data_IF_214214708661
#
_entry.id   IF_214214708661
#
_cell.length_a   1.000
_cell.length_b   1.000
_cell.length_c   1.000
_cell.angle_alpha   90.00
_cell.angle_beta   90.00
_cell.angle_gamma   90.00
#
_symmetry.space_group_name_H-M   'P 1'
#
loop_
_entity.id
_entity.type
_entity.pdbx_description
1 polymer ?
#
# COMPACT_ATOMS: atom_id res chain seq x y z
N UNK A 1 32.79 -0.29 11.28
CA UNK A 1 31.50 -1.15 10.71
C UNK A 1 30.99 0.53 9.41
N UNK A 2 31.28 -0.01 8.39
CA UNK A 2 30.92 1.20 7.01
C UNK A 2 29.01 1.49 7.46
N UNK A 3 29.05 2.70 6.61
CA UNK A 3 27.69 3.29 7.01
C UNK A 3 26.45 2.55 5.90
N UNK A 4 26.92 1.76 4.94
CA UNK A 4 26.04 1.07 3.80
C UNK A 4 26.00 -0.47 4.94
N UNK A 5 26.56 -0.91 5.65
CA UNK A 5 26.25 -1.89 6.77
C UNK A 5 25.71 -1.80 7.42
N UNK A 6 25.06 -0.75 7.77
CA UNK A 6 24.42 -0.16 8.72
C UNK A 6 23.16 -0.02 8.53
N UNK A 7 23.33 0.43 6.93
CA UNK A 7 21.76 0.36 6.32
C UNK A 7 21.31 -0.56 5.83
N UNK A 8 22.13 -1.53 5.00
CA UNK A 8 21.57 -2.79 4.60
C UNK A 8 21.03 -3.73 6.08
N UNK A 9 21.50 -4.01 6.82
CA UNK A 9 20.94 -4.81 7.97
C UNK A 9 20.14 -4.00 8.18
N UNK A 10 19.58 -2.56 8.53
CA UNK A 10 18.33 -2.09 8.78
C UNK A 10 16.60 -2.14 7.60
N UNK A 11 17.64 -2.54 6.48
CA UNK A 11 17.07 -3.13 5.63
C UNK A 11 16.33 -4.26 5.83
N UNK A 12 17.36 -5.33 6.38
CA UNK A 12 17.15 -6.64 6.22
C UNK A 12 16.00 -7.11 7.35
N UNK A 13 16.15 -6.08 8.06
CA UNK A 13 15.65 -6.40 9.51
C UNK A 13 13.89 -5.86 9.15
N UNK A 14 13.91 -5.21 9.07
CA UNK A 14 12.73 -3.82 8.69
C UNK A 14 11.96 -4.51 7.35
N UNK A 15 12.57 -4.12 6.25
CA UNK A 15 11.76 -4.99 4.82
C UNK A 15 11.20 -6.18 4.93
N UNK A 16 10.97 -6.86 5.96
CA UNK A 16 10.23 -8.34 5.31
C UNK A 16 8.75 -7.42 5.64
N UNK A 17 8.91 -6.66 7.04
CA UNK A 17 7.93 -5.90 7.33
C UNK A 17 6.75 -5.28 6.40
N UNK A 18 7.21 -4.17 5.56
CA UNK A 18 7.10 -3.18 4.70
C UNK A 18 6.81 -3.83 3.50
N UNK A 19 7.38 -5.08 3.10
CA UNK A 19 6.88 -6.11 1.74
C UNK A 19 5.53 -6.46 2.25
N UNK A 20 5.03 -6.89 3.76
CA UNK A 20 3.70 -7.29 4.04
C UNK A 20 2.68 -5.88 3.88
N UNK A 21 3.25 -5.05 4.28
CA UNK A 21 1.99 -3.97 4.52
C UNK A 21 1.90 -3.13 2.98
N UNK A 22 2.31 -3.46 2.20
CA UNK A 22 2.71 -3.36 0.59
C UNK A 22 1.63 -4.18 -0.13
N UNK A 23 2.08 -5.82 0.42
CA UNK A 23 1.10 -6.95 0.09
C UNK A 23 0.15 -6.81 0.55
N UNK A 24 -0.34 -6.66 1.54
CA UNK A 24 -1.81 -6.21 2.25
C UNK A 24 -2.17 -5.10 1.50
N UNK A 25 -1.98 -4.06 1.31
CA UNK A 25 -2.37 -3.35 0.08
C UNK A 25 -2.93 -3.43 -1.14
N UNK A 26 -1.85 -4.33 -1.52
CA UNK A 26 -1.97 -5.39 -3.39
C UNK A 26 -3.28 -5.67 -2.96
N UNK A 27 -3.64 -6.87 -2.15
CA UNK A 27 -4.38 -7.53 -1.95
C UNK A 27 -5.47 -7.45 -1.58
N UNK A 28 -5.56 -6.34 -0.96
CA UNK A 28 -7.10 -5.17 -0.73
C UNK A 28 -7.38 -4.49 -1.98
N UNK A 29 -6.69 -3.52 -2.67
CA UNK A 29 -6.70 -3.57 -4.21
C UNK A 29 -7.65 -3.81 -5.04
N UNK A 30 -6.72 -5.38 -5.25
CA UNK A 30 -7.62 -6.57 -5.89
C UNK A 30 -8.85 -6.78 -6.17
N UNK A 31 -8.84 -7.48 -4.39
CA UNK A 31 -9.90 -8.03 -4.08
C UNK A 31 -11.18 -6.88 -4.92
N UNK A 32 -11.41 -5.50 -4.06
CA UNK A 32 -11.82 -4.36 -4.67
C UNK A 32 -11.84 -4.41 -6.10
N UNK A 33 -10.90 -4.16 -7.02
CA UNK A 33 -11.01 -4.58 -7.79
C UNK A 33 -11.93 -5.79 -8.79
N UNK A 34 -11.85 -6.82 -8.39
CA UNK A 34 -12.56 -8.03 -8.58
C UNK A 34 -14.08 -8.07 -8.19
N UNK A 35 -14.07 -7.27 -7.00
CA UNK A 35 -15.95 -6.90 -6.65
C UNK A 35 -16.13 -6.23 -8.03
N UNK A 36 -15.48 -5.02 -8.92
CA UNK A 36 -16.00 -4.09 -9.23
C UNK A 36 -16.11 -4.91 -10.54
N UNK A 37 -15.78 -5.78 -10.87
CA UNK A 37 -16.52 -6.73 -12.04
C UNK A 37 -17.44 -7.88 -11.98
N UNK A 38 -18.24 -7.58 -11.00
CA UNK A 38 -19.20 -8.26 -10.89
C UNK A 38 -18.86 -9.96 -10.37
N UNK A 39 -17.72 -10.02 -9.92
CA UNK A 39 -16.88 -11.28 -9.60
C UNK A 39 -16.21 -11.76 -10.88
N UNK A 40 -16.31 -11.00 -12.06
CA UNK A 40 -15.13 -11.48 -13.47
C UNK A 40 -13.95 -11.28 -12.92
N UNK A 41 -13.10 -12.97 -13.41
CA UNK A 41 -11.52 -12.49 -12.62
C UNK A 41 -11.10 -11.97 -14.34
N UNK A 42 -10.80 -10.08 -14.53
CA UNK A 42 -10.54 -9.83 -15.57
C UNK A 42 -8.97 -9.86 -15.41
N UNK A 43 -8.48 -10.77 -16.63
CA UNK A 43 -6.72 -10.72 -17.14
C UNK A 43 -6.14 -10.33 -18.25
N UNK A 44 -6.86 -8.99 -18.51
CA UNK A 44 -6.67 -8.03 -20.02
C UNK A 44 -5.24 -7.97 -19.27
N UNK A 45 -4.34 -7.41 -20.33
CA UNK A 45 -2.63 -7.43 -20.20
C UNK A 45 -2.81 -5.38 -19.55
N UNK A 46 -3.76 -4.62 -19.55
CA UNK A 46 -4.27 -3.68 -19.18
C UNK A 46 -4.70 -3.68 -17.65
N UNK A 47 -5.35 -4.40 -17.30
CA UNK A 47 -5.59 -4.48 -15.74
C UNK A 47 -4.16 -4.87 -14.89
N UNK A 48 -2.95 -5.81 -15.44
CA UNK A 48 -2.23 -5.73 -15.36
C UNK A 48 -0.66 -4.91 -15.27
N UNK A 49 -0.75 -3.81 -16.41
CA UNK A 49 -0.19 -2.27 -15.91
C UNK A 49 -0.44 -1.64 -14.65
N UNK A 50 -1.70 -1.64 -14.92
CA UNK A 50 -2.60 -0.99 -13.50
C UNK A 50 -2.26 -1.30 -12.41
N UNK A 51 -2.00 -3.04 -12.03
CA UNK A 51 -1.66 -3.50 -11.08
C UNK A 51 -0.12 -3.59 -10.23
N UNK A 52 0.29 -3.44 -11.85
CA UNK A 52 2.01 -3.11 -11.27
C UNK A 52 2.00 -1.94 -10.64
N UNK A 53 1.88 -0.79 -12.01
CA UNK A 53 1.67 0.19 -11.19
C UNK A 53 1.35 0.97 -9.50
N UNK A 54 0.16 0.07 -9.34
CA UNK A 54 -0.08 0.40 -8.18
C UNK A 54 0.86 -0.10 -6.97
N UNK A 55 1.11 -0.83 -7.14
CA UNK A 55 2.48 -1.74 -6.30
C UNK A 55 3.58 -0.37 -6.27
N UNK A 56 3.97 0.21 -7.35
CA UNK A 56 4.72 0.68 -7.14
C UNK A 56 4.47 2.40 -6.57
N UNK A 57 3.38 2.62 -6.76
CA UNK A 57 2.61 3.90 -5.84
C UNK A 57 2.86 3.69 -3.96
N UNK A 58 2.31 2.50 -4.07
CA UNK A 58 1.96 2.23 -2.93
C UNK A 58 3.51 2.23 -2.06
N UNK A 59 4.67 0.99 -3.04
CA UNK A 59 5.67 1.25 -1.86
C UNK A 59 6.47 2.44 -1.88
N UNK A 60 6.28 3.71 -2.99
CA UNK A 60 7.07 5.11 -3.14
C UNK A 60 6.03 5.70 -1.70
N UNK A 61 4.50 5.54 -1.41
CA UNK A 61 3.98 6.49 -0.72
C UNK A 61 4.61 5.75 0.77
N UNK A 62 4.15 4.88 0.97
CA UNK A 62 4.17 3.87 2.36
C UNK A 62 6.07 4.20 2.48
N UNK A 63 6.73 3.92 1.76
CA UNK A 63 8.27 4.09 1.82
C UNK A 63 8.62 5.74 1.98
N UNK A 64 8.02 7.01 1.61
CA UNK A 64 8.45 7.94 2.29
C UNK A 64 7.69 8.58 3.34
N UNK A 65 6.15 8.02 3.81
CA UNK A 65 6.33 7.71 5.28
C UNK A 65 7.15 6.74 6.21
N UNK A 66 7.56 6.18 5.78
CA UNK A 66 8.57 5.28 6.54
C UNK A 66 9.98 5.99 6.71
N UNK A 67 10.45 6.82 5.28
CA UNK A 67 11.97 7.65 5.42
C UNK A 67 11.64 8.75 6.24
N UNK A 68 10.10 9.37 6.55
CA UNK A 68 10.26 10.51 7.40
C UNK A 68 10.02 10.60 8.65
N UNK A 69 9.14 9.44 8.84
CA UNK A 69 8.34 9.03 10.35
C UNK A 69 8.64 7.93 10.91
N UNK A 70 9.75 7.10 9.96
CA UNK A 70 10.56 5.56 10.85
C UNK A 70 10.11 5.07 11.28
N UNK A 71 8.44 4.19 11.01
CA UNK A 71 7.44 3.57 11.67
C UNK A 71 8.33 2.03 12.43
N UNK A 72 9.16 1.84 11.31
CA UNK A 72 8.95 0.04 11.77
C UNK A 72 10.33 -0.04 12.77
N UNK A 73 10.69 1.43 12.97
CA UNK A 73 11.22 1.02 14.38
C UNK A 73 10.80 0.93 15.15
N UNK A 74 9.55 1.51 15.64
CA UNK A 74 8.04 1.56 16.79
C UNK A 74 7.54 0.83 16.47
N UNK A 75 7.91 -0.78 17.07
CA UNK A 75 6.69 -1.50 17.17
C UNK A 75 5.58 -1.53 18.28
N UNK A 76 4.69 -1.18 17.97
CA UNK A 76 3.44 -0.98 19.03
C UNK A 76 2.71 -0.77 20.10
N UNK A 77 4.23 -0.84 20.95
CA UNK A 77 4.22 -0.75 22.45
C UNK A 77 4.33 0.97 22.92
N UNK A 78 4.21 1.68 22.08
CA UNK A 78 4.44 2.87 22.16
C UNK A 78 4.04 3.94 21.10
N UNK A 79 3.80 3.70 19.77
CA UNK A 79 3.35 4.00 18.74
C UNK A 79 2.28 5.21 18.83
N UNK A 80 2.45 6.24 18.90
CA UNK A 80 1.67 6.70 19.21
C UNK A 80 0.46 7.44 18.08
N UNK A 81 -0.28 8.00 18.49
CA UNK A 81 -1.68 8.68 17.19
C UNK A 81 -0.74 9.09 15.90
N UNK A 82 0.19 9.75 15.93
CA UNK A 82 1.02 10.39 14.82
C UNK A 82 1.19 9.35 13.95
N UNK A 83 1.82 8.68 14.51
CA UNK A 83 2.56 7.00 13.55
C UNK A 83 1.47 6.28 12.77
N UNK A 84 -0.02 6.32 13.54
CA UNK A 84 -1.35 5.67 12.88
C UNK A 84 -1.92 7.20 11.36
N UNK A 85 -1.36 8.46 12.10
CA UNK A 85 -1.89 9.18 10.96
C UNK A 85 -1.33 9.24 9.92
N UNK A 86 0.39 9.01 10.56
CA UNK A 86 1.10 9.52 9.15
C UNK A 86 0.73 7.78 7.84
N UNK A 87 0.91 6.62 8.81
CA UNK A 87 0.25 5.19 7.86
C UNK A 87 -1.01 5.83 7.30
N UNK A 88 -1.88 6.63 7.58
CA UNK A 88 -3.41 6.35 7.40
C UNK A 88 -3.11 7.57 5.78
N UNK A 89 -2.07 8.41 6.17
CA UNK A 89 -1.70 9.97 4.98
C UNK A 89 -1.27 8.92 3.88
N UNK A 90 -0.19 8.12 4.31
CA UNK A 90 0.40 7.04 2.96
C UNK A 90 -0.39 6.29 2.34
N UNK A 91 -1.46 5.45 2.95
CA UNK A 91 -2.52 4.46 2.41
C UNK A 91 -3.42 5.49 1.50
N UNK A 92 -3.60 7.06 1.97
CA UNK A 92 -4.57 8.00 1.22
C UNK A 92 -3.69 8.27 -0.11
N UNK A 93 -2.53 8.82 -0.04
CA UNK A 93 -1.38 9.24 -1.03
C UNK A 93 -1.33 8.20 -2.24
N UNK A 94 -1.56 6.84 -1.32
CA UNK A 94 -1.27 5.75 -2.77
C UNK A 94 -2.73 5.29 -3.79
N UNK A 95 -3.30 5.72 -2.66
CA UNK A 95 -4.65 5.69 -3.35
C UNK A 95 -5.13 6.58 -3.85
N UNK A 96 -4.91 7.62 -3.97
CA UNK A 96 -4.88 8.91 -5.18
C UNK A 96 -4.31 8.70 -5.82
N UNK A 97 -2.85 8.45 -6.09
CA UNK A 97 -2.07 8.14 -6.89
C UNK A 97 -2.18 7.06 -8.21
N UNK A 98 -3.06 5.91 -7.78
CA UNK A 98 -3.54 4.90 -7.87
C UNK A 98 -4.93 5.52 -8.87
N UNK A 99 -5.67 6.40 -8.46
CA UNK A 99 -6.77 7.27 -9.07
C UNK A 99 -6.69 8.06 -10.45
N UNK A 100 -5.81 8.71 -9.70
CA UNK A 100 -5.13 9.82 -10.73
C UNK A 100 -4.35 8.76 -12.03
N UNK A 101 -3.39 7.77 -11.99
CA UNK A 101 -3.16 6.92 -12.99
C UNK A 101 -4.39 5.99 -13.54
N UNK A 102 -5.15 5.54 -13.06
CA UNK A 102 -6.48 5.38 -13.05
C UNK A 102 -7.85 6.27 -14.50
N UNK A 103 -7.31 7.16 -14.01
CA UNK A 103 -8.04 8.55 -14.85
C UNK A 103 -6.96 9.17 -16.41
N UNK A 104 -5.45 9.08 -15.70
CA UNK A 104 -5.03 9.42 -17.06
C UNK A 104 -4.59 7.89 -18.26
N UNK A 105 -4.78 7.06 -17.73
CA UNK A 105 -4.54 5.72 -18.59
C UNK A 105 -6.19 5.65 -19.35
N UNK A 106 -6.55 5.24 -20.36
CA UNK A 106 -7.68 4.46 -20.88
C UNK A 106 -7.74 3.73 -20.60
N UNK A 107 -8.58 3.04 -20.33
CA UNK A 107 -9.75 2.18 -19.76
C UNK A 107 -10.95 1.23 -20.17
N UNK A 108 -11.40 0.03 -20.65
CA UNK A 108 -12.48 -0.54 -21.10
C UNK A 108 -13.28 -0.85 -19.69
N UNK A 109 -14.41 -0.66 -19.81
CA UNK A 109 -14.99 -1.44 -18.82
C UNK A 109 -14.87 -1.33 -17.42
N UNK A 110 -14.61 -0.82 -16.94
CA UNK A 110 -14.53 -0.22 -15.00
C UNK A 110 -15.59 0.51 -14.60
N UNK A 111 -16.71 0.13 -14.32
CA UNK A 111 -18.02 1.22 -13.61
C UNK A 111 -16.93 2.30 -12.77
N UNK A 112 -16.38 1.20 -11.75
CA UNK A 112 -16.22 2.49 -10.46
C UNK A 112 -14.51 2.37 -10.60
N UNK A 113 -13.92 2.50 -11.82
CA UNK A 113 -12.57 2.54 -11.64
C UNK A 113 -11.58 3.58 -10.94
N UNK A 114 -12.08 4.79 -10.59
CA UNK A 114 -11.73 5.73 -9.97
C UNK A 114 -11.71 5.82 -8.67
N UNK A 115 -13.42 4.94 -7.62
CA UNK A 115 -13.92 5.27 -6.84
C UNK A 115 -12.71 3.87 -5.75
N UNK A 116 -12.86 2.48 -6.76
CA UNK A 116 -12.00 1.56 -6.26
C UNK A 116 -10.76 1.53 -5.12
N UNK A 117 -9.91 2.78 -5.90
CA UNK A 117 -8.69 2.56 -4.53
C UNK A 117 -8.87 3.66 -3.92
N UNK A 118 -10.08 4.48 -3.53
CA UNK A 118 -10.49 5.07 -2.19
C UNK A 118 -11.34 4.27 -1.49
N UNK A 119 -11.97 3.35 -2.25
CA UNK A 119 -12.84 2.47 -1.37
C UNK A 119 -11.56 1.58 -0.82
N UNK A 120 -10.93 0.76 -1.08
CA UNK A 120 -9.78 -0.17 -0.98
C UNK A 120 -8.94 0.59 0.54
N UNK A 121 -8.41 2.08 0.33
CA UNK A 121 -8.09 2.65 1.36
C UNK A 121 -8.48 2.59 2.66
N UNK A 122 -9.22 2.22 3.41
CA UNK A 122 -9.72 1.78 4.72
C UNK A 122 -9.56 0.37 4.97
N UNK A 123 -9.91 -0.51 4.38
CA UNK A 123 -9.57 -2.16 4.35
C UNK A 123 -8.50 -2.11 4.47
N UNK A 124 -8.01 -1.75 3.27
CA UNK A 124 -6.09 -1.52 3.38
C UNK A 124 -5.70 -1.13 4.92
N UNK A 125 -5.90 0.34 5.00
CA UNK A 125 -5.49 0.56 6.51
C UNK A 125 -5.77 -0.19 7.40
N UNK A 126 -6.74 -1.00 7.87
CA UNK A 126 -7.19 -2.05 9.02
C UNK A 126 -6.10 -3.16 8.49
N UNK A 127 -6.11 -3.33 7.48
CA UNK A 127 -5.36 -4.77 7.45
C UNK A 127 -3.73 -4.22 7.80
N UNK A 128 -3.22 -3.38 7.29
CA UNK A 128 -2.00 -2.91 7.73
C UNK A 128 -1.88 -2.98 9.37
N UNK A 129 -2.82 -1.80 10.31
CA UNK A 129 -3.15 -1.68 11.21
C UNK A 129 -2.81 -3.29 12.34
N UNK A 130 -3.75 -4.20 11.59
CA UNK A 130 -4.20 -5.51 12.13
C UNK A 130 -2.71 -6.15 12.27
N UNK A 131 -2.20 -6.41 10.98
CA UNK A 131 -0.69 -6.67 11.06
C UNK A 131 0.53 -6.38 11.77
N UNK A 132 0.46 -4.93 12.21
CA UNK A 132 1.05 -3.99 12.86
C UNK A 132 0.95 -4.64 14.75
N UNK A 133 -0.34 -5.23 15.27
CA UNK A 133 -0.56 -5.54 16.37
C UNK A 133 -0.07 -6.83 16.72
N UNK A 134 0.21 -7.69 15.26
CA UNK A 134 1.10 -8.86 15.58
C UNK A 134 2.62 -8.81 16.37
N UNK A 135 2.20 -9.71 17.54
CA UNK A 135 3.81 -9.82 17.96
C UNK A 135 4.97 -10.56 17.04
N UNK A 136 6.01 -9.63 16.78
CA UNK A 136 6.63 -10.19 15.94
C UNK A 136 8.33 -10.75 16.31
#
# INVERSE_FOLDING_TARGET
MSWLARRARAFLRYGPGFAIEVAIFWVMLEAFQQLNYGGRIITGPQSRRILLLSVIFVVLALGAAEARFGLYRRIWKVAGIHDAIATGFAVIEASLLITLANWALPGDYRVFRLAVPLLAAPAALMGIGIFRLLPR
#
